data_IF_729178586027
#
_entry.id   IF_729178586027
#
_cell.length_a   1.000
_cell.length_b   1.000
_cell.length_c   1.000
_cell.angle_alpha   90.00
_cell.angle_beta   90.00
_cell.angle_gamma   90.00
#
_symmetry.space_group_name_H-M   'P 1'
#
loop_
_entity.id
_entity.type
_entity.pdbx_description
1 polymer ?
#
# COMPACT_ATOMS: atom_id res chain seq x y z
N UNK A 1 1.93 11.34 -16.62
CA UNK A 1 3.21 11.21 -15.59
C UNK A 1 4.50 9.19 -15.36
N UNK A 2 2.78 8.57 -15.19
CA UNK A 2 3.28 7.17 -14.84
C UNK A 2 3.39 6.35 -16.53
N UNK A 3 3.06 6.85 -17.67
CA UNK A 3 3.48 6.67 -18.87
C UNK A 3 4.59 6.60 -19.33
N UNK A 4 5.71 7.10 -18.43
CA UNK A 4 6.96 7.19 -18.53
C UNK A 4 8.13 6.27 -17.83
N UNK A 5 6.86 5.23 -17.17
CA UNK A 5 7.53 4.21 -16.63
C UNK A 5 7.78 2.74 -17.44
N UNK A 6 8.87 2.44 -17.30
CA UNK A 6 9.30 1.26 -18.66
C UNK A 6 8.81 -0.08 -18.20
N UNK A 7 8.63 -0.47 -16.98
CA UNK A 7 7.54 -1.29 -16.93
C UNK A 7 6.24 -1.49 -16.38
N UNK A 8 5.11 -1.98 -16.73
CA UNK A 8 3.87 -2.43 -16.76
C UNK A 8 3.58 -2.39 -14.86
N UNK A 9 4.47 -3.39 -14.46
CA UNK A 9 4.21 -3.96 -13.33
C UNK A 9 5.06 -2.28 -12.49
N UNK A 10 5.86 -1.89 -12.71
CA UNK A 10 6.30 -0.79 -11.67
C UNK A 10 5.12 0.38 -12.22
N UNK A 11 4.34 0.95 -13.15
CA UNK A 11 3.57 1.43 -13.56
C UNK A 11 2.84 1.76 -12.57
N UNK A 12 2.18 -0.04 -12.40
CA UNK A 12 0.84 -0.22 -11.58
C UNK A 12 0.67 -0.39 -10.26
N UNK A 13 1.78 -0.76 -9.46
CA UNK A 13 2.67 -0.23 -8.30
C UNK A 13 2.51 1.44 -8.20
N UNK A 14 3.06 2.24 -8.66
CA UNK A 14 3.11 3.57 -8.49
C UNK A 14 1.69 4.35 -8.49
N UNK A 15 0.41 3.77 -9.48
CA UNK A 15 -0.45 4.19 -9.50
C UNK A 15 -1.28 3.84 -8.24
N UNK A 16 -1.04 2.62 -7.64
CA UNK A 16 -1.99 1.94 -6.90
C UNK A 16 -1.37 2.78 -5.76
N UNK A 17 -0.40 2.86 -5.56
CA UNK A 17 0.74 3.67 -3.73
C UNK A 17 -0.18 4.80 -3.98
N UNK A 18 0.08 5.96 -5.13
CA UNK A 18 -0.95 6.88 -5.38
C UNK A 18 -2.16 6.91 -4.51
N UNK A 19 -2.72 6.05 -5.37
CA UNK A 19 -4.51 6.17 -4.75
C UNK A 19 -4.67 6.40 -3.31
N UNK A 20 -3.64 4.80 -3.25
CA UNK A 20 -3.91 4.49 -1.50
C UNK A 20 -3.50 5.34 -0.31
N UNK A 21 -2.25 6.25 -1.11
CA UNK A 21 -1.60 7.50 0.05
C UNK A 21 -2.56 8.72 0.32
N UNK A 22 -3.61 8.83 -0.61
CA UNK A 22 -4.61 9.85 -0.73
C UNK A 22 -5.65 9.01 0.34
N UNK A 23 -5.78 8.09 0.17
CA UNK A 23 -6.90 7.62 1.25
C UNK A 23 -6.25 7.09 2.70
N UNK A 24 -5.31 7.56 3.25
CA UNK A 24 -4.16 7.39 4.36
C UNK A 24 -4.38 5.73 4.68
N UNK A 25 -4.60 4.58 3.05
CA UNK A 25 -4.24 3.44 3.52
C UNK A 25 -3.13 2.87 3.06
N UNK A 26 -2.27 2.13 4.40
CA UNK A 26 -1.20 2.03 3.75
C UNK A 26 -0.85 0.65 3.67
N UNK A 27 -0.22 -0.03 2.97
CA UNK A 27 -0.20 -1.26 2.54
C UNK A 27 1.28 -1.96 2.92
N UNK A 28 0.97 -2.92 2.51
CA UNK A 28 2.27 -3.74 3.27
C UNK A 28 2.26 -4.92 1.61
N UNK A 29 3.00 -4.42 0.94
CA UNK A 29 3.63 -5.35 -0.47
C UNK A 29 4.47 -6.36 -0.15
N UNK A 30 4.39 -7.54 -0.74
CA UNK A 30 5.49 -8.39 -1.10
C UNK A 30 5.50 -9.06 -2.24
N UNK A 31 6.75 -9.15 -3.02
CA UNK A 31 6.96 -9.63 -3.87
C UNK A 31 7.05 -11.42 -3.79
N UNK A 32 6.83 -11.91 -4.25
CA UNK A 32 6.73 -13.81 -4.14
C UNK A 32 6.61 -14.35 -5.46
N UNK A 33 7.32 -15.24 -5.63
CA UNK A 33 7.73 -15.61 -7.42
C UNK A 33 6.25 -16.30 -7.43
N UNK A 34 5.24 -16.07 -7.22
CA UNK A 34 3.76 -16.62 -7.44
C UNK A 34 2.66 -14.98 -7.88
N UNK A 35 3.43 -13.92 -7.55
CA UNK A 35 2.73 -12.96 -8.38
C UNK A 35 2.15 -12.14 -7.26
N UNK A 36 3.25 -12.05 -5.89
CA UNK A 36 3.21 -10.73 -4.61
C UNK A 36 2.11 -11.26 -3.81
N UNK A 37 2.25 -10.70 -3.16
CA UNK A 37 1.21 -10.73 -1.38
C UNK A 37 0.91 -9.42 -0.94
N UNK A 38 -0.43 -8.93 -0.61
CA UNK A 38 -1.12 -7.81 -0.40
C UNK A 38 -1.48 -7.85 0.78
N UNK A 39 -0.88 -7.31 2.26
CA UNK A 39 -2.33 -6.90 3.46
C UNK A 39 -2.11 -5.25 3.13
N UNK A 40 -3.78 -4.80 3.42
CA UNK A 40 -4.25 -3.86 3.39
C UNK A 40 -4.21 -3.39 5.07
N UNK A 41 -3.78 -2.52 6.18
CA UNK A 41 -4.01 -1.99 6.85
C UNK A 41 -5.80 -0.31 6.72
N UNK A 42 -6.53 -1.23 6.80
CA UNK A 42 -8.13 -0.18 7.10
C UNK A 42 -7.89 0.66 8.45
N UNK A 43 -8.45 1.95 8.41
CA UNK A 43 -9.04 2.83 9.79
C UNK A 43 -8.10 3.56 9.88
N UNK A 44 -7.98 4.45 11.05
CA UNK A 44 -7.03 5.17 11.41
C UNK A 44 -6.38 4.81 12.29
N UNK A 45 -4.76 5.61 12.20
CA UNK A 45 -4.12 5.32 12.46
C UNK A 45 -3.83 5.51 14.71
N UNK A 46 -4.08 4.62 15.44
CA UNK A 46 -4.73 4.96 16.75
C UNK A 46 -2.98 5.10 17.38
N UNK A 47 -3.21 5.72 18.56
CA UNK A 47 -2.09 6.16 19.22
C UNK A 47 -1.90 4.76 20.41
N UNK A 48 -0.27 4.03 20.04
CA UNK A 48 -0.10 3.19 20.48
C UNK A 48 -0.87 3.09 21.88
N UNK A 49 -0.65 3.96 23.00
CA UNK A 49 -1.26 4.04 24.20
C UNK A 49 -2.77 3.75 24.35
N UNK A 50 -3.66 3.76 23.25
CA UNK A 50 -5.25 3.46 23.11
C UNK A 50 -5.26 1.88 22.51
N UNK A 51 -4.54 1.56 21.76
CA UNK A 51 -4.36 0.31 21.18
C UNK A 51 -3.96 -0.58 22.50
N UNK A 52 -3.73 -0.62 23.58
CA UNK A 52 -3.21 -0.85 24.72
C UNK A 52 -3.73 -1.63 25.69
N UNK A 53 -5.09 -0.73 25.24
CA UNK A 53 -6.21 -0.73 26.67
C UNK A 53 -7.33 -1.10 25.97
N UNK A 54 -7.61 -1.88 24.92
CA UNK A 54 -8.66 -2.82 24.70
C UNK A 54 -8.40 -4.03 24.57
#
# INVERSE_FOLDING_TARGET
>A
PYERVATHELRAMLRRYARERQDKRFGIYIDTGDGGRVAMIDGQSQSWTQAASE
#
